data_IF_159959611114
#
_entry.id   IF_159959611114
#
_cell.length_a   1.000
_cell.length_b   1.000
_cell.length_c   1.000
_cell.angle_alpha   90.00
_cell.angle_beta   90.00
_cell.angle_gamma   90.00
#
_symmetry.space_group_name_H-M   'P 1'
#
loop_
_entity.id
_entity.type
_entity.pdbx_description
1 polymer ?
#
# COMPACT_ATOMS: atom_id res chain seq x y z
N UNK A 1 -9.50 43.82 5.50
CA UNK A 1 -9.87 42.76 6.61
C UNK A 1 -10.63 41.54 5.91
N UNK A 2 -9.80 41.04 6.06
CA UNK A 2 -10.46 39.33 5.64
C UNK A 2 -11.19 39.01 6.52
N UNK A 3 -12.36 38.83 6.30
CA UNK A 3 -13.82 38.39 7.16
C UNK A 3 -13.48 37.19 7.65
N UNK A 4 -13.97 36.67 8.91
CA UNK A 4 -14.11 35.50 9.67
C UNK A 4 -14.51 34.53 8.50
N UNK A 5 -15.44 34.20 7.82
CA UNK A 5 -16.10 33.74 6.71
C UNK A 5 -15.12 33.35 5.70
N UNK A 6 -14.85 34.48 5.08
CA UNK A 6 -13.55 33.63 3.88
C UNK A 6 -12.32 32.99 4.48
N UNK A 7 -11.50 33.41 5.87
CA UNK A 7 -10.48 32.19 6.20
C UNK A 7 -11.24 30.67 6.62
N UNK A 8 -12.15 30.74 7.09
CA UNK A 8 -12.53 29.62 6.99
C UNK A 8 -13.50 28.96 5.67
N UNK A 9 -13.56 29.33 4.66
CA UNK A 9 -13.75 28.62 3.10
C UNK A 9 -12.71 28.79 2.71
N UNK A 10 -11.56 29.15 2.84
CA UNK A 10 -9.93 28.55 2.54
C UNK A 10 -9.45 27.69 3.28
N UNK A 11 -9.22 27.56 4.56
CA UNK A 11 -9.40 26.61 4.94
C UNK A 11 -10.11 25.40 4.94
N UNK A 12 -11.54 25.19 4.37
CA UNK A 12 -12.01 24.09 4.01
C UNK A 12 -11.76 23.98 2.02
N UNK A 13 -11.42 25.08 1.41
CA UNK A 13 -10.67 24.17 0.32
C UNK A 13 -9.24 23.47 0.45
N UNK A 14 -8.47 23.67 1.59
CA UNK A 14 -7.09 23.26 1.54
C UNK A 14 -7.34 21.79 2.21
N UNK A 15 -8.08 21.82 3.27
CA UNK A 15 -8.79 20.33 3.22
C UNK A 15 -8.71 19.49 2.77
N UNK A 16 -9.66 19.84 1.89
CA UNK A 16 -10.15 18.64 0.73
C UNK A 16 -9.11 18.51 -0.25
N UNK A 17 -8.22 19.36 -1.05
CA UNK A 17 -6.92 19.17 -1.36
C UNK A 17 -5.94 17.96 -0.93
N UNK A 18 -5.92 17.90 0.78
CA UNK A 18 -4.90 17.12 1.13
C UNK A 18 -5.99 15.82 1.52
N UNK A 19 -7.09 15.91 1.24
CA UNK A 19 -7.96 14.38 1.59
C UNK A 19 -8.26 14.12 0.11
N UNK A 20 -8.19 14.27 -1.15
CA UNK A 20 -8.08 13.96 -2.15
C UNK A 20 -6.58 13.47 -3.01
N UNK A 21 -5.64 14.17 -2.31
CA UNK A 21 -4.11 13.43 -2.16
C UNK A 21 -4.39 12.24 -1.33
N UNK A 22 -4.86 11.85 -0.32
CA UNK A 22 -4.78 10.98 0.51
C UNK A 22 -5.67 9.66 -0.47
N UNK A 23 -6.80 9.98 -0.72
CA UNK A 23 -7.52 9.49 -1.69
C UNK A 23 -6.73 8.45 -2.70
N UNK A 24 -6.28 9.56 -3.08
CA UNK A 24 -5.43 8.65 -4.60
C UNK A 24 -4.30 7.77 -4.50
N UNK A 25 -3.49 8.45 -3.64
CA UNK A 25 -2.44 7.09 -2.19
C UNK A 25 -3.13 5.72 -2.10
N UNK A 26 -4.56 6.18 -1.09
CA UNK A 26 -5.06 4.81 -1.18
C UNK A 26 -5.94 4.04 -2.10
N UNK A 27 -6.04 4.43 -3.06
CA UNK A 27 -6.55 3.83 -4.01
C UNK A 27 -5.90 3.33 -4.78
N UNK A 28 -5.00 3.83 -5.20
CA UNK A 28 -3.19 3.27 -5.86
C UNK A 28 -2.83 1.67 -4.75
N UNK A 29 -3.01 2.07 -3.71
CA UNK A 29 -2.89 0.76 -2.84
C UNK A 29 -3.48 -0.41 -3.00
N UNK A 30 -4.75 -0.03 -2.99
CA UNK A 30 -6.07 -0.82 -3.36
C UNK A 30 -5.81 -1.82 -4.92
N UNK A 31 -5.83 -0.95 -5.91
CA UNK A 31 -5.38 -1.50 -7.17
C UNK A 31 -3.98 -2.10 -7.25
N UNK A 32 -3.08 -1.76 -6.18
CA UNK A 32 -2.07 -2.71 -6.32
C UNK A 32 -1.75 -3.99 -5.56
N UNK A 33 -3.18 -4.12 -4.34
CA UNK A 33 -3.43 -5.28 -3.69
C UNK A 33 -4.26 -6.40 -4.46
N UNK A 34 -5.12 -5.24 -5.12
CA UNK A 34 -5.84 -5.86 -6.26
C UNK A 34 -5.29 -6.73 -7.29
N UNK A 35 -4.46 -5.92 -7.70
CA UNK A 35 -3.81 -6.94 -8.88
C UNK A 35 -2.86 -7.96 -8.10
N UNK A 36 -2.21 -8.02 -7.16
CA UNK A 36 -1.41 -8.98 -6.42
C UNK A 36 -2.19 -10.49 -6.55
N UNK A 37 -3.39 -10.13 -6.00
CA UNK A 37 -4.42 -11.45 -6.02
C UNK A 37 -4.91 -11.79 -6.98
N UNK A 38 -4.88 -10.95 -7.91
CA UNK A 38 -5.38 -11.45 -9.32
C UNK A 38 -4.34 -12.16 -10.04
N UNK A 39 -3.69 -11.94 -9.69
CA UNK A 39 -2.22 -12.50 -10.27
C UNK A 39 -1.79 -13.96 -9.33
N UNK A 40 -2.45 -14.01 -7.98
CA UNK A 40 -2.34 -14.93 -7.02
C UNK A 40 -3.29 -16.23 -7.95
N UNK A 41 -4.57 -15.73 -7.79
CA UNK A 41 -5.62 -16.47 -8.47
C UNK A 41 -5.53 -16.97 -9.59
N UNK A 42 -4.57 -16.72 -10.33
CA UNK A 42 -5.06 -16.84 -12.04
C UNK A 42 -3.20 -17.94 -12.02
N UNK A 43 -2.73 -17.75 -11.24
CA UNK A 43 -1.03 -18.73 -11.01
C UNK A 43 -1.70 -20.21 -10.65
N UNK A 44 -2.92 -19.84 -9.73
CA UNK A 44 -3.46 -21.53 -9.05
C UNK A 44 -3.77 -21.87 -9.56
N UNK A 45 -5.10 -21.24 -10.60
CA UNK A 45 -5.67 -21.64 -11.50
C UNK A 45 -5.09 -22.37 -12.54
N UNK A 46 -3.69 -21.88 -12.86
CA UNK A 46 -2.82 -22.18 -13.89
C UNK A 46 -2.12 -23.66 -13.62
N UNK A 47 -2.05 -24.08 -12.53
CA UNK A 47 -1.87 -25.24 -11.91
C UNK A 47 0.19 -25.09 -11.82
N UNK A 48 0.81 -24.12 -12.34
CA UNK A 48 2.16 -23.54 -12.47
C UNK A 48 3.26 -23.47 -11.83
N UNK A 49 2.85 -23.72 -10.36
CA UNK A 49 3.23 -23.22 -9.11
C UNK A 49 2.65 -24.05 -7.72
N UNK A 50 2.97 -25.20 -7.68
CA UNK A 50 2.54 -26.26 -6.18
C UNK A 50 2.59 -25.01 -5.22
N UNK A 51 3.19 -24.32 -5.08
CA UNK A 51 2.41 -23.22 -3.82
C UNK A 51 2.80 -21.78 -4.62
N UNK A 52 1.72 -21.68 -5.02
CA UNK A 52 1.68 -19.97 -5.86
C UNK A 52 1.32 -18.78 -4.14
N UNK A 53 2.52 -18.63 -4.18
CA UNK A 53 2.08 -17.58 -3.39
C UNK A 53 2.78 -16.75 -3.84
N UNK A 54 2.65 -15.50 -4.66
CA UNK A 54 3.10 -14.75 -5.35
C UNK A 54 3.48 -13.46 -4.58
N UNK A 55 2.60 -13.11 -3.02
CA UNK A 55 3.19 -11.70 -2.34
C UNK A 55 2.50 -12.09 -1.17
N UNK A 56 2.98 -12.88 0.04
CA UNK A 56 2.37 -12.78 1.27
C UNK A 56 3.70 -12.44 2.04
N UNK A 57 2.91 -11.16 2.68
CA UNK A 57 3.79 -10.65 3.45
C UNK A 57 3.38 -11.39 4.99
N UNK A 58 4.10 -11.51 6.06
CA UNK A 58 3.76 -11.61 7.13
C UNK A 58 5.08 -11.35 8.17
N UNK A 59 4.24 -9.98 8.69
CA UNK A 59 4.89 -8.98 9.81
C UNK A 59 5.17 -9.81 10.99
N UNK A 60 5.25 -10.76 11.27
CA UNK A 60 5.50 -11.93 12.50
C UNK A 60 6.98 -12.37 12.21
N UNK A 61 6.48 -12.77 11.30
CA UNK A 61 7.75 -13.66 11.07
C UNK A 61 8.88 -13.06 9.98
N UNK A 62 8.67 -11.42 9.87
CA UNK A 62 9.18 -10.77 8.82
C UNK A 62 10.06 -11.43 7.77
N UNK A 63 9.09 -12.21 7.31
CA UNK A 63 8.77 -12.61 5.92
C UNK A 63 8.05 -11.80 5.00
N UNK A 64 8.98 -12.16 3.49
CA UNK A 64 8.17 -11.48 2.54
C UNK A 64 7.71 -12.67 1.18
N UNK A 65 6.87 -13.64 1.49
CA UNK A 65 6.83 -14.24 0.03
C UNK A 65 6.84 -13.78 -0.75
N UNK A 66 7.77 -13.68 -2.16
CA UNK A 66 7.81 -13.19 -3.55
C UNK A 66 8.10 -14.47 -4.86
N UNK A 67 7.23 -14.67 -5.45
CA UNK A 67 7.20 -14.96 -6.63
C UNK A 67 7.51 -16.98 -5.97
N UNK A 68 7.16 -16.99 -5.05
CA UNK A 68 7.40 -18.77 -4.55
C UNK A 68 8.92 -18.77 -4.27
N UNK A 69 9.76 -17.55 -3.77
CA UNK A 69 10.68 -17.44 -2.55
C UNK A 69 10.50 -16.42 -1.32
N UNK A 70 11.20 -17.05 -0.31
CA UNK A 70 10.72 -16.71 0.79
C UNK A 70 12.20 -15.87 1.36
N UNK A 71 11.39 -14.16 1.52
CA UNK A 71 12.73 -13.29 1.91
C UNK A 71 12.65 -12.90 3.25
N UNK A 72 13.50 -12.66 3.45
CA UNK A 72 13.09 -12.38 5.02
C UNK A 72 13.41 -10.44 5.22
N UNK A 73 12.67 -9.68 5.37
CA UNK A 73 12.39 -8.62 5.78
C UNK A 73 12.99 -7.47 7.07
N UNK A 74 14.48 -7.35 7.15
CA UNK A 74 15.18 -6.68 7.70
C UNK A 74 14.67 -5.25 8.10
N UNK A 75 13.57 -4.88 9.45
CA UNK A 75 13.36 -3.59 9.49
C UNK A 75 14.57 -2.43 9.96
N UNK A 76 16.02 -2.93 10.07
CA UNK A 76 17.29 -2.17 10.29
C UNK A 76 17.59 -1.62 9.24
N UNK A 77 16.99 -1.61 8.36
CA UNK A 77 17.52 -0.47 6.71
C UNK A 77 16.76 0.34 7.40
N UNK A 78 15.89 0.69 7.71
CA UNK A 78 14.83 1.68 8.07
C UNK A 78 15.13 2.84 9.13
N UNK A 79 16.42 2.08 10.11
CA UNK A 79 16.33 2.69 11.32
C UNK A 79 17.68 3.75 10.61
N UNK A 80 17.28 5.23 11.01
CA UNK A 80 17.87 6.60 10.94
C UNK A 80 18.72 5.99 11.69
N UNK A 81 20.27 6.36 10.78
CA UNK A 81 21.76 6.37 12.01
C UNK A 81 21.44 7.72 12.35
N UNK A 82 21.61 7.50 13.85
CA UNK A 82 21.60 8.90 14.53
C UNK A 82 23.07 9.60 14.00
#
# INVERSE_FOLDING_TARGET
METRIEKRKRHKKEKRKNFYKFIVLILTLFIFYYGIKVVNESIVYLDYLKNPNIFKLDIREKKIDLFGRSYLIDLKILKKDE
#
